data_IF_296942178053
#
_entry.id   IF_296942178053
#
_cell.length_a   1.000
_cell.length_b   1.000
_cell.length_c   1.000
_cell.angle_alpha   90.00
_cell.angle_beta   90.00
_cell.angle_gamma   90.00
#
_symmetry.space_group_name_H-M   'P 1'
#
loop_
_entity.id
_entity.type
_entity.pdbx_description
1 polymer ?
#
# COMPACT_ATOMS: atom_id res chain seq x y z
N UNK A 1 2.85 -7.35 -0.52
CA UNK A 1 2.42 -5.72 0.19
C UNK A 1 4.11 -4.89 -0.29
N UNK A 2 5.39 -5.42 -0.23
CA UNK A 2 6.36 -4.91 -0.68
C UNK A 2 6.00 -4.54 -2.36
N UNK A 3 5.63 -4.59 -3.54
CA UNK A 3 5.20 -4.24 -4.20
C UNK A 3 4.46 -3.31 -4.11
N UNK A 4 3.32 -3.20 -3.81
CA UNK A 4 2.02 -1.60 -3.52
C UNK A 4 3.08 -1.40 -2.66
N UNK A 5 3.55 -1.00 -1.88
CA UNK A 5 4.30 0.44 -1.16
C UNK A 5 5.12 1.09 -2.29
N UNK A 6 5.78 0.10 -2.83
CA UNK A 6 6.79 0.45 -3.83
C UNK A 6 6.72 1.79 -4.65
N UNK A 7 5.35 0.67 -5.50
CA UNK A 7 4.20 1.43 -6.73
C UNK A 7 3.80 2.61 -6.14
N UNK A 8 2.98 2.56 -4.86
CA UNK A 8 2.80 3.79 -4.47
C UNK A 8 3.47 5.00 -4.20
N UNK A 9 4.69 4.59 -4.24
CA UNK A 9 5.91 5.49 -3.43
C UNK A 9 5.53 5.32 -1.89
N UNK A 10 4.68 5.14 -0.93
CA UNK A 10 4.29 4.97 0.46
C UNK A 10 5.79 4.52 1.01
N UNK A 11 6.55 3.39 0.42
CA UNK A 11 8.02 2.88 0.56
C UNK A 11 8.73 4.09 1.46
N UNK A 12 9.32 5.12 0.98
CA UNK A 12 9.75 6.38 0.89
C UNK A 12 8.95 6.93 2.54
N UNK A 13 8.21 6.89 2.55
CA UNK A 13 7.10 7.52 4.26
C UNK A 13 7.48 6.97 4.91
N UNK A 14 7.80 5.32 4.94
CA UNK A 14 7.98 4.33 6.26
C UNK A 14 9.58 3.85 5.97
N UNK A 15 10.50 4.34 5.30
CA UNK A 15 12.06 4.68 5.40
C UNK A 15 12.20 6.19 6.14
N UNK A 16 11.79 6.67 6.13
CA UNK A 16 11.14 8.21 6.66
C UNK A 16 10.66 8.12 8.73
N UNK A 17 10.09 6.94 9.06
CA UNK A 17 9.32 6.72 10.04
C UNK A 17 8.24 7.35 10.32
N UNK A 18 7.57 8.00 9.15
CA UNK A 18 6.13 8.65 9.00
C UNK A 18 4.87 7.68 9.50
N UNK A 19 5.35 6.39 9.12
CA UNK A 19 4.16 5.58 9.71
C UNK A 19 5.16 4.49 10.82
N UNK A 20 3.49 4.31 11.71
CA UNK A 20 4.43 3.90 13.40
C UNK A 20 3.96 2.66 12.95
N UNK A 21 5.07 2.12 13.81
CA UNK A 21 5.09 0.23 13.30
C UNK A 21 3.43 -0.34 14.05
N UNK A 22 3.13 0.10 14.97
CA UNK A 22 1.64 -0.36 15.16
C UNK A 22 0.76 -0.59 13.94
N UNK A 23 0.55 0.51 13.18
CA UNK A 23 0.15 0.82 12.11
C UNK A 23 0.34 0.45 10.98
N UNK A 24 1.98 -0.21 10.85
CA UNK A 24 2.68 -0.80 9.96
C UNK A 24 2.40 -2.10 9.71
N UNK A 25 2.09 -3.17 11.25
CA UNK A 25 1.46 -4.05 11.76
C UNK A 25 0.41 -4.25 11.49
N UNK A 26 -0.74 -3.40 11.94
CA UNK A 26 -2.13 -3.05 11.57
C UNK A 26 -2.50 -3.37 9.88
N UNK A 27 -1.91 -2.49 8.81
CA UNK A 27 -1.81 -3.07 7.53
C UNK A 27 -1.63 -4.23 6.92
N UNK A 28 -0.92 -4.48 7.71
CA UNK A 28 -0.27 -6.29 7.26
C UNK A 28 -0.87 -7.47 7.55
N UNK A 29 -1.75 -7.72 8.63
CA UNK A 29 -2.89 -7.70 8.90
C UNK A 29 -3.94 -7.94 8.13
N UNK A 30 -4.33 -6.39 7.99
CA UNK A 30 -5.50 -5.87 6.59
C UNK A 30 -5.23 -6.83 5.35
N UNK A 31 -3.41 -6.42 5.27
CA UNK A 31 -3.35 -6.93 3.51
C UNK A 31 -3.82 -8.71 3.68
N UNK A 32 -3.16 -9.04 4.74
CA UNK A 32 -3.03 -10.94 4.76
C UNK A 32 -4.81 -11.35 5.03
N UNK A 33 -5.40 -10.57 4.98
CA UNK A 33 -6.79 -10.72 5.47
C UNK A 33 -7.22 -10.58 3.95
N UNK A 34 -6.93 -9.58 3.57
CA UNK A 34 -7.85 -9.11 2.09
C UNK A 34 -7.80 -10.49 1.23
N UNK A 35 -9.06 -10.36 0.60
CA UNK A 35 -9.65 -11.72 -0.04
C UNK A 35 -9.44 -11.19 -1.61
N UNK A 36 -8.84 -10.29 -2.03
CA UNK A 36 -9.18 -9.96 -3.02
C UNK A 36 -7.39 -9.46 -3.46
N UNK A 37 -7.36 -10.68 -3.96
CA UNK A 37 -5.61 -10.94 -4.25
C UNK A 37 -5.38 -11.06 -5.61
N UNK A 38 -6.20 -11.29 -6.78
CA UNK A 38 -6.09 -11.59 -8.27
C UNK A 38 -6.38 -10.13 -8.52
N UNK A 39 -7.34 -9.35 -7.86
CA UNK A 39 -7.64 -8.09 -8.26
C UNK A 39 -6.27 -7.43 -8.09
N UNK A 40 -5.45 -7.37 -6.78
CA UNK A 40 -4.92 -7.08 -6.46
C UNK A 40 -3.21 -7.11 -7.64
N UNK A 41 -3.11 -8.67 -7.96
CA UNK A 41 -2.01 -8.79 -9.08
C UNK A 41 -2.19 -7.83 -10.11
N UNK A 42 -3.57 -7.93 -10.55
CA UNK A 42 -3.92 -7.35 -12.03
C UNK A 42 -3.91 -6.07 -12.04
N UNK A 43 -4.12 -5.21 -10.98
CA UNK A 43 -3.57 -3.79 -10.94
C UNK A 43 -1.85 -3.71 -10.26
N UNK A 44 -1.64 -4.46 -9.97
CA UNK A 44 0.19 -4.23 -9.48
C UNK A 44 0.98 -4.47 -10.89
N UNK A 45 0.48 -5.53 -11.86
CA UNK A 45 0.53 -5.58 -13.55
C UNK A 45 1.02 -4.41 -14.30
N UNK A 46 -0.29 -3.48 -13.81
CA UNK A 46 -0.08 -2.09 -14.61
C UNK A 46 -0.06 -1.07 -14.35
N UNK A 47 -0.10 -0.91 -12.71
CA UNK A 47 0.02 -0.08 -12.22
C UNK A 47 0.99 0.92 -11.89
N UNK A 48 1.46 2.67 -12.79
CA UNK A 48 2.79 2.77 -13.01
C UNK A 48 3.22 3.45 -11.68
N UNK A 49 4.47 3.58 -11.49
CA UNK A 49 5.16 4.46 -9.90
C UNK A 49 4.25 5.27 -9.74
N UNK A 50 3.94 6.03 -8.96
CA UNK A 50 3.45 6.79 -8.09
C UNK A 50 1.90 6.78 -8.16
N UNK A 51 1.40 5.66 -8.75
CA UNK A 51 -0.14 4.97 -9.13
C UNK A 51 -0.80 5.37 -7.64
N UNK A 52 -2.11 6.15 -7.90
CA UNK A 52 -2.97 5.97 -6.41
C UNK A 52 -3.60 4.32 -5.56
N UNK A 53 -3.08 3.91 -5.04
CA UNK A 53 -3.69 2.81 -4.57
C UNK A 53 -5.55 2.19 -4.77
N UNK A 54 -5.55 1.32 -5.08
CA UNK A 54 -7.06 0.92 -5.70
C UNK A 54 -8.14 1.09 -4.62
N UNK A 55 -9.30 1.41 -4.78
CA UNK A 55 -10.27 1.52 -3.88
C UNK A 55 -10.49 0.53 -3.27
N UNK A 56 -10.40 -0.86 -3.95
CA UNK A 56 -10.87 -2.10 -3.18
C UNK A 56 -9.58 -2.67 -2.05
N UNK A 57 -8.73 -1.99 -1.77
CA UNK A 57 -7.38 -2.09 -1.29
C UNK A 57 -7.65 -1.55 0.40
N UNK A 58 -7.68 -3.02 1.50
CA UNK A 58 -8.04 -2.38 2.64
C UNK A 58 -7.39 -1.26 3.63
N UNK A 59 -6.20 -0.96 2.25
CA UNK A 59 -5.24 -0.16 3.05
C UNK A 59 -5.39 1.28 2.01
N UNK A 60 -5.95 1.29 1.77
CA UNK A 60 -5.65 2.72 0.05
C UNK A 60 -6.05 3.42 1.00
N UNK A 61 -6.58 4.23 2.06
CA UNK A 61 -6.23 5.46 2.42
C UNK A 61 -4.75 5.63 3.72
N UNK A 62 -4.47 4.61 3.68
CA UNK A 62 -3.22 5.10 4.46
C UNK A 62 -2.09 4.76 3.61
N UNK A 63 -2.01 3.80 2.62
CA UNK A 63 -1.07 4.33 1.81
C UNK A 63 -1.29 5.31 0.33
N UNK A 64 -2.39 6.00 0.44
CA UNK A 64 -2.61 7.51 0.40
C UNK A 64 -2.08 8.50 0.91
N UNK A 65 -1.95 8.64 2.00
CA UNK A 65 -1.82 9.34 3.13
C UNK A 65 -0.27 9.68 3.14
N UNK A 66 0.69 8.35 2.92
CA UNK A 66 1.78 7.99 3.17
C UNK A 66 2.41 8.52 1.40
N UNK A 67 1.75 8.96 0.77
CA UNK A 67 2.69 9.29 -0.60
C UNK A 67 2.68 10.13 -0.59
N UNK A 68 4.34 10.60 -1.19
CA UNK A 68 5.22 11.94 -1.29
C UNK A 68 3.90 13.03 -1.97
N UNK A 69 3.76 14.09 -1.16
CA UNK A 69 3.41 15.27 -2.03
C UNK A 69 3.93 16.08 -3.36
#
# INVERSE_FOLDING_TARGET
>A
MGDMLDITGAMTALERGLCGDSELQSAVIRCLNCRNDEACKAWLAKAEHGAQPPSFCPNAALFDGLRPR
#
